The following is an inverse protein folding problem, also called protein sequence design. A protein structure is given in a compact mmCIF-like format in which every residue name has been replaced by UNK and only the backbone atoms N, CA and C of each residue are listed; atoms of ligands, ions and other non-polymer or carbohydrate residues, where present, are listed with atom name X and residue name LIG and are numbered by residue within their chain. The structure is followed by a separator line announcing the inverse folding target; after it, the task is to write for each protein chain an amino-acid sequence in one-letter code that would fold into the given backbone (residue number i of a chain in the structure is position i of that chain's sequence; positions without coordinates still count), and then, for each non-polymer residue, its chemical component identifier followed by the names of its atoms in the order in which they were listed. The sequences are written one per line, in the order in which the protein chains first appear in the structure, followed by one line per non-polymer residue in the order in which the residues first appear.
data_IF_247254287587
#
_entry.id   IF_247254287587
#
_cell.length_a   1.000
_cell.length_b   1.000
_cell.length_c   1.000
_cell.angle_alpha   90.00
_cell.angle_beta   90.00
_cell.angle_gamma   90.00
#
_symmetry.space_group_name_H-M   'P 1'
#
loop_
_entity.id
_entity.type
_entity.pdbx_description
1 polymer ?
#
# COMPACT_ATOMS: atom_id res chain seq x y z
N UNK A 1 -39.35 6.16 54.73
CA UNK A 1 -38.63 6.28 53.26
C UNK A 1 -37.42 6.12 52.52
N UNK A 2 -36.83 5.10 52.45
CA UNK A 2 -34.95 4.59 52.58
C UNK A 2 -34.74 4.90 51.17
N UNK A 3 -33.47 6.18 51.36
CA UNK A 3 -32.43 5.39 50.26
C UNK A 3 -32.13 5.92 49.09
N UNK A 4 -32.47 6.52 48.39
CA UNK A 4 -31.82 6.62 46.36
C UNK A 4 -30.37 7.11 46.77
N UNK A 5 -29.78 6.08 46.86
CA UNK A 5 -28.16 6.71 46.38
C UNK A 5 -27.41 4.86 46.27
N UNK A 6 -26.93 4.72 45.28
CA UNK A 6 -26.64 3.14 45.21
C UNK A 6 -26.62 3.11 43.93
N UNK A 7 -26.11 2.55 42.80
CA UNK A 7 -26.35 2.07 41.32
C UNK A 7 -25.49 2.39 39.89
N UNK A 8 -24.74 3.24 40.22
CA UNK A 8 -24.11 3.92 38.92
C UNK A 8 -22.20 3.28 39.20
N UNK A 9 -22.47 2.38 38.54
CA UNK A 9 -20.83 1.46 38.08
C UNK A 9 -20.97 -0.11 38.17
N UNK A 10 -20.38 -0.81 37.09
CA UNK A 10 -19.58 -0.49 35.84
C UNK A 10 -19.83 -1.96 35.57
N UNK A 11 -19.41 -2.24 33.77
CA UNK A 11 -18.72 -2.88 33.06
C UNK A 11 -19.12 -4.35 32.93
N UNK A 12 -19.54 -4.37 31.52
CA UNK A 12 -19.04 -6.01 30.76
C UNK A 12 -19.84 -7.18 31.16
N UNK A 13 -20.63 -7.89 29.66
CA UNK A 13 -21.22 -8.42 29.57
C UNK A 13 -21.36 -8.65 28.09
N UNK A 14 -20.75 -9.16 27.01
CA UNK A 14 -20.64 -9.82 25.58
C UNK A 14 -21.38 -9.45 24.54
N UNK A 15 -21.08 -8.12 23.43
CA UNK A 15 -21.35 -8.79 22.36
C UNK A 15 -20.28 -9.42 21.78
N UNK A 16 -18.98 -10.41 21.99
CA UNK A 16 -18.52 -11.33 20.81
C UNK A 16 -19.41 -12.19 19.73
N UNK A 17 -19.76 -11.34 19.04
CA UNK A 17 -20.62 -11.23 17.99
C UNK A 17 -20.58 -10.94 16.31
N UNK A 18 -19.89 -10.44 16.24
CA UNK A 18 -20.22 -9.13 14.80
C UNK A 18 -19.11 -9.88 13.92
N UNK A 19 -19.10 -11.18 14.43
CA UNK A 19 -18.24 -11.96 13.33
C UNK A 19 -18.89 -12.04 11.83
N UNK A 20 -17.82 -11.34 10.81
CA UNK A 20 -18.38 -12.29 9.38
C UNK A 20 -19.85 -11.12 8.93
N UNK A 21 -20.83 -11.08 9.54
CA UNK A 21 -21.84 -10.34 9.02
C UNK A 21 -22.09 -8.78 9.05
N UNK A 22 -21.10 -8.08 10.02
CA UNK A 22 -21.37 -6.86 9.89
C UNK A 22 -20.15 -6.46 8.67
N UNK A 23 -19.18 -7.04 8.42
CA UNK A 23 -18.70 -7.01 7.16
C UNK A 23 -19.12 -7.30 5.71
N UNK A 24 -19.90 -7.86 5.73
CA UNK A 24 -21.20 -8.14 4.46
C UNK A 24 -21.95 -7.41 4.64
N UNK A 25 -22.00 -6.31 5.34
CA UNK A 25 -23.53 -5.46 5.25
C UNK A 25 -23.64 -4.39 4.33
N UNK A 26 -24.09 -4.33 2.92
CA UNK A 26 -23.12 -2.73 2.10
C UNK A 26 -24.15 -1.80 2.46
N UNK A 27 -24.75 -1.91 3.51
CA UNK A 27 -25.44 -0.42 4.14
C UNK A 27 -24.08 0.41 5.17
N UNK A 28 -23.00 -0.62 5.51
CA UNK A 28 -22.17 -0.21 6.65
C UNK A 28 -21.26 0.75 5.67
N UNK A 29 -21.18 1.73 5.79
CA UNK A 29 -20.18 2.07 4.11
C UNK A 29 -18.69 2.13 5.12
N UNK A 30 -17.80 1.57 4.30
CA UNK A 30 -16.45 1.39 4.92
C UNK A 30 -16.00 2.74 4.52
N UNK A 31 -15.90 3.13 6.10
CA UNK A 31 -15.20 4.34 6.21
C UNK A 31 -14.22 4.59 5.09
N UNK A 32 -14.30 5.01 4.19
CA UNK A 32 -13.16 6.10 3.20
C UNK A 32 -12.18 6.86 4.60
N UNK A 33 -11.00 5.99 4.95
CA UNK A 33 -10.24 6.64 5.58
C UNK A 33 -9.20 7.65 4.89
N UNK A 34 -9.29 9.25 5.06
CA UNK A 34 -8.62 9.86 3.60
C UNK A 34 -7.07 9.90 4.94
N UNK A 35 -6.76 9.38 5.69
CA UNK A 35 -5.56 9.21 5.75
C UNK A 35 -4.91 8.19 5.25
N UNK A 36 -5.48 6.75 5.44
CA UNK A 36 -5.09 5.70 4.81
C UNK A 36 -4.78 5.87 3.14
N UNK A 37 -5.80 6.72 2.59
CA UNK A 37 -5.60 6.99 0.89
C UNK A 37 -4.47 7.79 0.74
N UNK A 38 -4.04 9.04 1.56
CA UNK A 38 -2.82 9.86 1.94
C UNK A 38 -1.99 9.03 2.03
N UNK A 39 -1.81 7.71 2.93
CA UNK A 39 -0.36 7.09 3.67
C UNK A 39 -0.18 6.13 2.27
N UNK A 40 -1.37 5.91 1.54
CA UNK A 40 -0.61 5.08 0.04
C UNK A 40 -0.15 5.87 -0.53
N UNK A 41 -0.92 6.86 -0.68
CA UNK A 41 -0.43 7.99 -2.05
C UNK A 41 1.42 7.77 -1.75
N UNK A 42 1.50 8.55 -0.24
CA UNK A 42 2.92 9.01 -0.13
C UNK A 42 3.95 7.91 0.25
N UNK A 43 3.45 6.63 0.29
CA UNK A 43 4.04 5.46 0.43
C UNK A 43 4.27 5.26 -1.08
N UNK A 44 3.44 5.52 -2.03
CA UNK A 44 3.48 5.40 -3.39
C UNK A 44 4.45 6.21 -4.24
N UNK A 45 4.36 7.15 -3.87
CA UNK A 45 5.06 7.90 -4.56
C UNK A 45 6.59 8.11 -4.29
N UNK A 46 6.84 8.08 -2.88
CA UNK A 46 8.34 7.75 -2.25
C UNK A 46 8.95 6.25 -2.92
N UNK A 47 7.72 5.26 -2.87
CA UNK A 47 8.54 3.97 -3.59
C UNK A 47 8.54 3.69 -4.77
N UNK A 48 7.75 4.49 -5.48
CA UNK A 48 8.18 4.43 -7.27
C UNK A 48 9.47 5.52 -7.62
N UNK A 49 9.34 6.37 -6.98
CA UNK A 49 10.27 7.55 -7.54
C UNK A 49 11.85 7.76 -6.66
N UNK A 50 12.54 6.74 -5.47
CA UNK A 50 13.23 6.96 -4.65
C UNK A 50 13.38 5.09 -3.86
N UNK A 51 12.49 4.91 -3.49
CA UNK A 51 12.95 3.61 -2.76
C UNK A 51 13.68 2.42 -3.86
N UNK A 52 12.69 1.77 -5.05
CA UNK A 52 12.74 0.68 -5.93
C UNK A 52 13.98 0.77 -6.95
N UNK A 53 13.69 2.31 -7.30
CA UNK A 53 14.86 2.14 -8.56
C UNK A 53 15.94 1.74 -7.94
N UNK A 54 16.32 2.70 -6.84
CA UNK A 54 18.07 2.72 -5.70
C UNK A 54 17.89 1.17 -5.03
N UNK A 55 16.78 0.55 -4.74
CA UNK A 55 17.02 -0.90 -4.33
C UNK A 55 17.58 -1.68 -5.44
N UNK A 56 16.75 -1.51 -6.60
CA UNK A 56 17.65 -2.43 -7.65
C UNK A 56 18.48 -1.88 -8.38
N UNK A 57 19.11 -0.37 -8.16
CA UNK A 57 20.17 -0.26 -8.73
C UNK A 57 21.76 -0.82 -7.44
N UNK A 58 21.23 -0.68 -6.55
CA UNK A 58 21.92 -1.65 -5.72
C UNK A 58 22.39 -3.16 -5.52
N UNK A 59 20.96 -4.18 -5.72
CA UNK A 59 20.90 -5.26 -6.92
C UNK A 59 21.86 -5.26 -7.94
N UNK A 60 21.79 -4.59 -8.53
CA UNK A 60 22.45 -4.59 -10.24
C UNK A 60 23.56 -4.86 -9.68
N UNK A 61 24.35 -3.74 -8.93
CA UNK A 61 25.76 -3.76 -8.44
C UNK A 61 26.40 -4.87 -8.56
N UNK A 62 25.54 -6.48 -7.40
CA UNK A 62 26.23 -7.43 -6.99
C UNK A 62 25.74 -8.32 -8.69
N UNK A 63 24.65 -7.98 -9.00
CA UNK A 63 24.37 -8.87 -10.16
C UNK A 63 24.63 -8.51 -11.10
N UNK A 64 24.92 -7.90 -11.73
CA UNK A 64 26.08 -6.87 -12.88
C UNK A 64 24.68 -6.70 -13.53
N UNK A 65 24.53 -7.74 -15.04
CA UNK A 65 23.95 -7.55 -15.88
C UNK A 65 21.54 -7.44 -15.47
N UNK A 66 21.31 -6.62 -15.74
CA UNK A 66 20.03 -6.78 -15.53
C UNK A 66 19.27 -5.76 -16.96
N UNK A 67 18.55 -6.94 -17.90
CA UNK A 67 17.97 -6.29 -18.89
C UNK A 67 17.01 -5.19 -18.63
N UNK A 68 16.62 -3.96 -19.45
CA UNK A 68 16.12 -3.05 -19.52
C UNK A 68 14.52 -3.61 -18.83
N UNK A 69 13.62 -4.56 -20.29
CA UNK A 69 12.57 -4.88 -19.39
C UNK A 69 12.99 -5.42 -18.31
N UNK A 70 13.12 -6.29 -17.98
CA UNK A 70 13.25 -7.37 -16.31
C UNK A 70 13.54 -5.73 -15.39
N UNK A 71 14.67 -5.12 -15.66
CA UNK A 71 14.46 -3.93 -14.53
C UNK A 71 13.25 -2.87 -14.39
N UNK A 72 12.54 -2.92 -15.40
CA UNK A 72 10.97 -2.30 -15.58
C UNK A 72 10.29 -3.10 -14.80
N UNK A 73 9.82 -4.06 -15.18
CA UNK A 73 9.26 -5.43 -14.63
C UNK A 73 8.85 -5.26 -13.06
N UNK A 74 10.10 -5.42 -12.79
CA UNK A 74 10.84 -6.18 -11.51
C UNK A 74 10.51 -4.66 -10.32
N UNK A 75 10.71 -3.41 -11.02
CA UNK A 75 10.26 -2.18 -10.47
C UNK A 75 9.04 -2.29 -10.44
N UNK A 76 8.05 -2.15 -11.06
CA UNK A 76 6.56 -2.45 -11.59
C UNK A 76 5.91 -3.63 -10.20
N UNK A 77 6.12 -4.46 -10.48
CA UNK A 77 6.02 -5.67 -9.50
C UNK A 77 6.43 -5.51 -7.58
N UNK A 78 7.83 -4.74 -7.85
CA UNK A 78 7.69 -4.31 -6.08
C UNK A 78 7.21 -3.24 -5.54
N UNK A 79 6.72 -2.08 -6.71
CA UNK A 79 5.81 -0.89 -6.29
C UNK A 79 5.10 -1.44 -5.88
N UNK A 80 4.65 -2.55 -6.93
CA UNK A 80 2.64 -3.48 -6.09
C UNK A 80 2.60 -4.10 -5.30
N UNK A 81 3.94 -4.59 -4.24
CA UNK A 81 4.03 -5.27 -3.40
C UNK A 81 4.27 -4.62 -2.29
N UNK A 82 5.02 -3.48 -2.75
CA UNK A 82 5.37 -2.40 -0.95
C UNK A 82 3.60 -1.61 -1.12
N UNK A 83 3.29 -1.15 -1.66
CA UNK A 83 1.79 -0.98 -1.62
C UNK A 83 1.01 -1.66 -1.28
N UNK A 84 0.53 -2.90 -1.74
CA UNK A 84 -0.09 -4.01 -1.12
C UNK A 84 0.29 -5.20 -0.43
N UNK A 85 1.20 -5.28 0.18
CA UNK A 85 2.11 -6.22 1.33
C UNK A 85 1.93 -4.57 2.30
N UNK A 86 2.72 -3.71 2.07
CA UNK A 86 3.31 -3.03 3.16
C UNK A 86 1.57 -1.77 3.52
N UNK A 87 1.40 -0.99 2.81
CA UNK A 87 0.30 -0.45 3.25
C UNK A 87 -0.69 -0.91 3.02
N UNK A 88 -1.24 -1.79 2.70
CA UNK A 88 -2.37 -2.76 3.17
C UNK A 88 -3.73 -1.89 2.79
N UNK A 89 -3.73 -0.84 1.44
CA UNK A 89 -5.17 -0.15 1.56
C UNK A 89 -6.31 -0.59 1.66
N UNK A 90 -7.25 0.11 2.51
CA UNK A 90 -8.58 -0.76 3.13
C UNK A 90 -9.83 0.36 1.90
N UNK A 91 -9.40 -0.42 0.74
CA UNK A 91 -10.34 -0.09 -0.13
C UNK A 91 -11.56 -1.17 -0.99
N UNK A 92 -11.91 -0.33 -1.86
CA UNK A 92 -12.91 -1.18 -2.29
C UNK A 92 -11.93 -1.96 -4.08
N UNK A 93 -12.22 -3.59 -4.16
CA UNK A 93 -11.64 -4.23 -5.31
C UNK A 93 -11.41 -3.52 -6.13
N UNK A 94 -12.48 -2.57 -7.26
CA UNK A 94 -12.33 -1.60 -8.09
C UNK A 94 -11.33 -0.47 -8.06
N UNK A 95 -11.40 -0.24 -6.68
CA UNK A 95 -10.97 0.99 -7.02
C UNK A 95 -9.00 1.01 -6.51
N UNK A 96 -9.27 -0.26 -5.90
CA UNK A 96 -7.46 -1.23 -5.93
C UNK A 96 -6.98 -1.75 -7.11
N UNK A 97 -8.17 -1.72 -7.90
CA UNK A 97 -7.14 -1.93 -9.24
C UNK A 97 -6.89 -0.65 -9.80
N UNK A 98 -7.67 0.61 -10.09
CA UNK A 98 -7.56 1.66 -10.51
C UNK A 98 -6.07 2.44 -9.62
N UNK A 99 -5.73 1.90 -8.61
CA UNK A 99 -4.54 2.61 -8.06
C UNK A 99 -3.23 1.25 -8.34
N UNK A 100 -3.23 0.28 -8.49
CA UNK A 100 -2.37 -1.21 -9.17
C UNK A 100 -2.12 -0.50 -10.13
N UNK A 101 -2.97 -0.37 -11.34
CA UNK A 101 -2.88 0.13 -12.38
C UNK A 101 -2.08 1.83 -12.93
N UNK A 102 -2.25 2.80 -11.94
CA UNK A 102 -2.22 4.16 -11.61
C UNK A 102 -0.77 3.96 -11.25
N UNK A 103 -0.21 3.47 -10.28
CA UNK A 103 0.89 3.25 -9.89
C UNK A 103 1.78 2.07 -10.34
N UNK A 104 1.51 1.12 -11.07
CA UNK A 104 2.45 0.03 -11.84
C UNK A 104 2.64 0.83 -13.04
N UNK A 105 1.55 2.07 -13.79
CA UNK A 105 2.20 2.27 -15.09
C UNK A 105 3.40 3.65 -14.35
N UNK A 106 3.03 4.32 -13.75
CA UNK A 106 3.92 5.23 -12.45
C UNK A 106 5.19 4.51 -12.36
N UNK A 107 5.53 3.78 -11.79
CA UNK A 107 6.74 3.24 -11.65
C UNK A 107 7.60 2.67 -12.64
N UNK A 108 6.37 2.39 -13.97
CA UNK A 108 7.18 1.83 -15.01
C UNK A 108 7.72 2.88 -15.88
N UNK A 109 7.29 4.06 -16.08
CA UNK A 109 7.75 5.78 -16.47
C UNK A 109 9.05 5.66 -15.59
N UNK A 110 8.65 6.01 -14.37
CA UNK A 110 9.73 6.07 -13.63
C UNK A 110 10.97 5.20 -13.21
N UNK A 111 10.71 4.01 -13.35
CA UNK A 111 11.83 3.21 -13.68
C UNK A 111 12.50 3.29 -15.28
N UNK A 112 11.89 3.46 -15.96
CA UNK A 112 12.51 3.51 -17.27
C UNK A 112 13.32 4.62 -17.40
N UNK A 113 12.86 6.00 -16.80
CA UNK A 113 13.68 7.27 -17.11
C UNK A 113 15.13 6.74 -15.87
N UNK A 114 14.88 6.86 -14.53
CA UNK A 114 15.94 6.26 -14.29
C UNK A 114 17.32 5.36 -14.81
N UNK A 115 16.44 4.02 -15.27
CA UNK A 115 17.49 3.47 -16.33
C UNK A 115 17.97 4.07 -17.12
N UNK A 116 17.86 5.05 -18.04
CA UNK A 116 18.43 5.89 -18.63
C UNK A 116 19.41 6.88 -18.31
N UNK A 117 18.86 7.26 -17.11
CA UNK A 117 19.31 8.39 -16.67
C UNK A 117 20.52 8.32 -15.45
N UNK A 118 20.23 7.04 -14.79
CA UNK A 118 21.39 6.49 -13.87
C UNK A 118 21.74 4.98 -14.06
N UNK A 119 21.15 3.93 -14.35
CA UNK A 119 21.53 2.43 -14.40
C UNK A 119 22.55 2.45 -14.98
N UNK A 120 21.88 2.19 -16.68
CA UNK A 120 22.84 2.66 -17.79
C UNK A 120 24.11 3.25 -17.51
N UNK A 121 24.37 4.21 -16.95
CA UNK A 121 25.43 4.95 -16.44
C UNK A 121 26.38 4.48 -15.71
N UNK A 122 25.83 3.50 -14.87
CA UNK A 122 26.63 3.42 -13.75
C UNK A 122 26.69 1.56 -13.87
N UNK A 123 26.58 0.78 -14.62
CA UNK A 123 26.12 -0.73 -14.45
C UNK A 123 26.13 -0.82 -16.34
N UNK A 124 25.91 -0.54 -17.24
CA UNK A 124 26.45 -0.56 -18.77
C UNK A 124 27.45 -0.88 -19.07
#
# INVERSE_FOLDING_TARGET
MASESAGVMDRSGGEQGGGLSTALDPRQRIARDPFNELVVFVVSAVGASVVVPVALLIVGLFVGEIPFLLFVAISVVLELVLIFGLARPQMKPRERLGWALLWGFTAAVLAAAFWELVFSRVLS
#
